data_IF_144871923592
#
_entry.id   IF_144871923592
#
_cell.length_a   1.000
_cell.length_b   1.000
_cell.length_c   1.000
_cell.angle_alpha   90.00
_cell.angle_beta   90.00
_cell.angle_gamma   90.00
#
_symmetry.space_group_name_H-M   'P 1'
#
loop_
_entity.id
_entity.type
_entity.pdbx_description
1 polymer ?
#
# COMPACT_ATOMS: atom_id res chain seq x y z
N UNK A 1 13.60 6.80 2.08
CA UNK A 1 11.99 6.91 2.66
C UNK A 1 11.20 5.30 2.27
N UNK A 2 10.67 5.19 3.67
CA UNK A 2 10.48 3.04 3.71
C UNK A 2 8.72 2.94 2.72
N UNK A 3 8.99 1.78 2.39
CA UNK A 3 7.82 1.60 1.22
C UNK A 3 6.39 2.25 1.83
N UNK A 4 6.24 1.40 2.91
CA UNK A 4 4.92 2.48 4.05
C UNK A 4 5.04 3.81 3.82
N UNK A 5 5.86 4.92 4.10
CA UNK A 5 5.77 6.00 3.99
C UNK A 5 5.53 6.42 2.33
N UNK A 6 5.99 5.77 1.21
CA UNK A 6 5.78 5.91 0.03
C UNK A 6 4.72 5.57 0.06
N UNK A 7 3.35 4.49 0.15
CA UNK A 7 1.99 4.12 0.30
C UNK A 7 1.39 4.91 0.92
N UNK A 8 2.08 5.61 1.95
CA UNK A 8 0.87 6.65 2.70
C UNK A 8 0.66 7.99 2.08
N UNK A 9 1.98 8.63 1.27
CA UNK A 9 1.90 9.48 0.41
C UNK A 9 1.34 9.51 -0.64
N UNK A 10 0.94 8.14 -1.20
CA UNK A 10 0.23 8.19 -2.39
C UNK A 10 -1.10 7.75 -1.81
N UNK A 11 -1.70 7.33 -0.87
CA UNK A 11 -3.20 7.52 -0.26
C UNK A 11 -3.25 8.78 0.07
N UNK A 12 -2.39 9.57 0.95
CA UNK A 12 -2.73 11.02 1.56
C UNK A 12 -2.83 12.22 0.02
N UNK A 13 -2.11 11.93 -1.63
CA UNK A 13 -2.27 11.99 -2.77
C UNK A 13 -4.08 12.24 -3.06
N UNK A 14 -4.54 10.78 -2.78
CA UNK A 14 -5.81 10.72 -3.58
C UNK A 14 -6.69 10.45 -2.83
N UNK A 15 -6.49 11.02 -1.23
CA UNK A 15 -7.56 11.11 -0.10
C UNK A 15 -6.78 12.48 0.58
N UNK A 16 -7.10 13.35 0.66
CA UNK A 16 -6.63 14.50 1.22
C UNK A 16 -6.68 14.04 2.74
N UNK A 17 -5.74 14.43 3.67
CA UNK A 17 -6.17 13.94 4.88
C UNK A 17 -6.99 15.27 5.43
N UNK A 18 -8.56 15.02 5.97
CA UNK A 18 -9.19 16.10 6.66
C UNK A 18 -8.74 16.79 7.65
N UNK A 19 -8.88 17.91 7.87
CA UNK A 19 -8.50 19.30 9.05
C UNK A 19 -9.53 18.52 10.20
N UNK A 20 -7.83 18.36 11.47
CA UNK A 20 -8.28 17.80 12.48
C UNK A 20 -8.07 15.95 12.73
N UNK A 21 -6.98 15.40 11.70
CA UNK A 21 -6.72 14.09 11.39
C UNK A 21 -5.43 14.30 11.50
N UNK A 22 -4.46 13.89 11.49
CA UNK A 22 -3.01 13.72 11.92
C UNK A 22 -2.27 12.03 11.53
N UNK A 23 -1.90 12.06 10.82
CA UNK A 23 -0.06 10.79 11.09
C UNK A 23 0.20 10.62 12.19
N UNK A 24 0.14 9.58 13.11
CA UNK A 24 0.75 9.98 14.19
C UNK A 24 1.59 8.19 13.81
N UNK A 25 3.26 8.47 13.92
CA UNK A 25 4.40 7.50 13.52
C UNK A 25 4.24 6.62 14.77
N UNK A 26 4.03 6.68 15.87
CA UNK A 26 4.04 6.12 17.07
C UNK A 26 3.15 4.98 17.19
N UNK A 27 1.68 5.18 16.64
CA UNK A 27 0.60 4.61 16.62
C UNK A 27 0.58 3.75 15.45
N UNK A 28 1.47 4.50 13.94
CA UNK A 28 1.42 3.53 13.35
C UNK A 28 -0.15 3.78 12.06
N UNK A 29 -0.92 5.28 12.54
CA UNK A 29 -2.28 5.50 11.92
C UNK A 29 -2.55 6.95 12.39
N UNK A 30 -3.31 7.11 11.72
CA UNK A 30 -4.06 8.67 11.82
C UNK A 30 -5.09 8.81 13.02
N UNK A 31 -4.31 10.06 13.86
CA UNK A 31 -5.28 10.17 15.12
C UNK A 31 -5.98 11.63 14.71
N UNK A 32 -6.60 11.27 15.55
CA UNK A 32 -8.02 12.98 15.67
C UNK A 32 -7.27 13.54 16.70
N UNK A 33 -7.00 14.86 16.26
CA UNK A 33 -6.60 16.33 17.30
C UNK A 33 -7.73 17.05 17.75
N UNK A 34 -8.44 17.16 17.35
CA UNK A 34 -9.79 17.65 17.68
C UNK A 34 -10.87 17.05 18.98
N UNK A 35 -11.18 17.61 19.82
CA UNK A 35 -12.02 17.31 20.80
C UNK A 35 -13.16 17.62 20.31
N UNK A 36 -14.36 16.87 20.16
CA UNK A 36 -15.73 17.01 20.19
C UNK A 36 -16.12 17.77 18.47
N UNK A 37 -15.73 17.62 17.82
CA UNK A 37 -16.11 18.16 16.34
C UNK A 37 -16.72 17.38 15.44
N UNK A 38 -17.65 17.66 14.89
CA UNK A 38 -18.79 17.00 14.02
C UNK A 38 -18.29 16.11 13.00
N UNK A 39 -17.28 16.15 12.88
CA UNK A 39 -16.38 15.74 11.65
C UNK A 39 -16.20 13.93 12.15
N UNK A 40 -16.45 13.43 13.00
CA UNK A 40 -16.91 12.08 13.38
C UNK A 40 -16.94 11.42 11.98
N UNK A 41 -17.97 11.72 11.04
CA UNK A 41 -18.61 11.42 10.17
C UNK A 41 -17.15 11.17 8.89
N UNK A 42 -16.79 12.53 8.44
CA UNK A 42 -15.89 12.35 7.83
C UNK A 42 -14.34 11.54 8.28
N UNK A 43 -14.32 11.74 9.48
CA UNK A 43 -13.10 10.43 9.99
C UNK A 43 -13.58 9.64 9.75
N UNK A 44 -14.34 8.33 9.75
CA UNK A 44 -15.01 7.22 9.97
C UNK A 44 -15.05 6.85 8.16
N UNK A 45 -15.55 7.93 7.39
CA UNK A 45 -15.54 7.63 6.02
C UNK A 45 -13.90 7.57 5.32
N UNK A 46 -12.71 8.26 6.14
CA UNK A 46 -11.26 8.62 5.92
C UNK A 46 -10.57 7.47 6.36
N UNK A 47 -11.23 6.48 7.51
CA UNK A 47 -10.15 5.18 7.89
C UNK A 47 -11.24 4.54 7.12
N UNK A 48 -12.13 4.14 6.45
CA UNK A 48 -12.92 3.24 5.71
C UNK A 48 -12.32 3.20 4.36
N UNK A 49 -11.91 4.27 4.08
CA UNK A 49 -11.33 4.41 2.42
C UNK A 49 -9.37 3.94 2.48
N UNK A 50 -9.38 4.09 4.06
CA UNK A 50 -7.27 3.75 3.86
C UNK A 50 -7.58 2.47 4.50
N UNK A 51 -8.26 1.64 5.13
CA UNK A 51 -8.33 0.29 5.04
C UNK A 51 -9.01 -0.67 3.67
N UNK A 52 -10.06 -0.06 3.25
CA UNK A 52 -10.21 -0.65 1.56
C UNK A 52 -8.81 -0.19 0.99
N UNK A 53 -8.34 1.10 1.38
CA UNK A 53 -6.94 1.06 0.22
C UNK A 53 -5.42 -0.07 0.43
N UNK A 54 -5.57 -0.47 1.89
CA UNK A 54 -4.76 -1.50 2.38
C UNK A 54 -5.24 -2.95 1.85
N UNK A 55 -6.64 -2.94 2.29
CA UNK A 55 -7.19 -4.62 1.52
C UNK A 55 -7.09 -4.74 0.17
N UNK A 56 -7.31 -3.46 -0.80
CA UNK A 56 -6.91 -3.83 -2.34
C UNK A 56 -5.00 -4.11 -2.33
N UNK A 57 -4.49 -3.59 -2.10
CA UNK A 57 -2.90 -3.72 -2.04
C UNK A 57 -2.42 -4.70 -1.76
N UNK A 58 -3.11 -5.52 -0.54
CA UNK A 58 -2.90 -6.80 -0.20
C UNK A 58 -3.78 -7.97 -0.94
N UNK A 59 -4.91 -7.48 -1.27
CA UNK A 59 -5.60 -8.16 -2.00
C UNK A 59 -4.85 -8.63 -3.83
N UNK A 60 -4.22 -7.14 -4.27
CA UNK A 60 -3.71 -7.79 -5.86
C UNK A 60 -2.90 -8.28 -5.66
N UNK A 61 -2.95 -9.32 -6.14
CA UNK A 61 -1.53 -10.03 -6.65
C UNK A 61 -1.80 -10.06 -8.20
N UNK A 62 -0.20 -10.08 -8.37
CA UNK A 62 0.48 -9.64 -9.84
C UNK A 62 1.09 -11.38 -10.16
N UNK A 63 0.41 -12.20 -11.10
CA UNK A 63 1.47 -13.21 -11.71
C UNK A 63 2.88 -12.71 -12.51
N UNK A 64 3.77 -13.45 -11.95
CA UNK A 64 5.17 -12.79 -12.82
C UNK A 64 4.99 -13.15 -14.26
N UNK A 65 5.51 -12.64 -15.23
CA UNK A 65 5.49 -12.60 -16.70
C UNK A 65 6.16 -13.73 -17.18
N UNK A 66 7.14 -14.30 -16.91
CA UNK A 66 7.99 -14.77 -16.64
C UNK A 66 7.81 -16.43 -16.11
N UNK A 67 7.10 -17.23 -16.71
CA UNK A 67 6.97 -18.99 -16.77
C UNK A 67 8.40 -19.16 -15.66
N UNK A 68 8.14 -20.48 -15.18
CA UNK A 68 8.74 -20.96 -14.73
C UNK A 68 9.65 -22.50 -15.61
N UNK A 69 10.33 -22.34 -16.20
CA UNK A 69 11.35 -23.04 -17.20
C UNK A 69 12.08 -23.62 -16.85
N UNK A 70 12.08 -24.90 -16.61
CA UNK A 70 13.34 -26.19 -16.37
C UNK A 70 14.15 -26.08 -16.84
N UNK A 71 15.44 -25.49 -16.70
CA UNK A 71 16.63 -26.32 -17.65
C UNK A 71 17.14 -24.70 -18.71
N UNK A 72 16.45 -23.61 -17.97
CA UNK A 72 16.62 -22.39 -19.05
C UNK A 72 17.70 -21.24 -17.87
N UNK A 73 18.36 -20.95 -17.60
CA UNK A 73 19.04 -20.22 -16.97
C UNK A 73 18.99 -18.69 -17.21
N UNK A 74 18.18 -18.20 -19.00
CA UNK A 74 18.12 -16.97 -19.30
C UNK A 74 16.58 -16.47 -18.10
N UNK A 75 16.11 -17.77 -18.40
CA UNK A 75 14.20 -17.87 -18.06
C UNK A 75 14.44 -17.65 -16.29
N UNK A 76 15.29 -18.54 -15.87
CA UNK A 76 15.35 -18.42 -14.41
C UNK A 76 15.96 -16.73 -13.64
N UNK A 77 16.82 -16.22 -14.70
CA UNK A 77 17.56 -14.55 -14.25
C UNK A 77 16.48 -13.67 -14.26
N UNK A 78 15.58 -13.46 -15.52
CA UNK A 78 14.69 -12.81 -16.27
C UNK A 78 13.57 -12.99 -15.13
N UNK A 79 12.61 -14.02 -14.77
CA UNK A 79 12.01 -14.17 -13.32
C UNK A 79 12.37 -13.78 -12.43
N UNK A 80 13.41 -14.27 -11.63
CA UNK A 80 13.99 -13.44 -10.65
C UNK A 80 14.52 -11.83 -10.85
N UNK A 81 14.66 -11.40 -11.74
CA UNK A 81 14.72 -10.20 -11.92
C UNK A 81 13.36 -9.03 -11.53
N UNK A 82 12.57 -9.90 -12.17
CA UNK A 82 10.82 -9.14 -12.27
C UNK A 82 10.50 -9.54 -11.46
N UNK A 83 10.48 -10.70 -10.46
CA UNK A 83 9.63 -10.73 -9.38
C UNK A 83 10.59 -9.77 -8.15
N UNK A 84 11.94 -9.82 -8.18
CA UNK A 84 12.48 -8.31 -7.11
C UNK A 84 12.01 -7.18 -7.46
N UNK A 85 12.20 -6.74 -8.96
CA UNK A 85 11.11 -5.65 -8.99
C UNK A 85 9.82 -4.87 -8.85
N UNK A 86 9.13 -6.17 -9.04
CA UNK A 86 7.31 -6.35 -9.17
C UNK A 86 7.43 -5.97 -7.15
N UNK A 87 8.18 -6.94 -6.23
CA UNK A 87 7.94 -7.10 -5.10
C UNK A 87 8.50 -5.03 -4.43
N UNK A 88 9.84 -4.85 -5.11
CA UNK A 88 10.52 -3.59 -4.48
C UNK A 88 9.28 -2.37 -5.01
N UNK A 89 8.08 -2.24 -5.85
CA UNK A 89 6.95 -1.58 -6.29
C UNK A 89 5.85 -1.72 -4.98
N UNK A 90 6.00 -3.05 -4.11
CA UNK A 90 5.12 -3.58 -3.39
C UNK A 90 3.83 -4.39 -3.69
N UNK A 91 3.73 -4.97 -4.95
CA UNK A 91 3.06 -5.67 -5.01
C UNK A 91 3.31 -7.70 -4.47
N UNK A 92 2.58 -7.61 -4.47
CA UNK A 92 2.83 -9.34 -4.23
C UNK A 92 2.35 -10.40 -5.16
N UNK A 93 4.02 -11.08 -5.59
CA UNK A 93 3.88 -11.64 -6.61
C UNK A 93 3.57 -13.25 -6.54
N UNK A 94 2.88 -14.02 -7.21
CA UNK A 94 2.00 -15.13 -7.39
C UNK A 94 2.96 -15.50 -8.59
N UNK A 95 2.82 -17.42 -8.75
CA UNK A 95 3.42 -18.40 -9.47
C UNK A 95 5.06 -18.18 -9.57
#
# INVERSE_FOLDING_TARGET
MKNDDKNRAEFERRFPVPVGIKWDPSVGDYVVTCEGCWMAAEEVVFQARREGWLACREAMRVTNPFPVQMGDPDAAWARQVAEKSLRAQGFKVVG
#
